data_IF_670646130937
#
_entry.id   IF_670646130937
#
_cell.length_a   1.000
_cell.length_b   1.000
_cell.length_c   1.000
_cell.angle_alpha   90.00
_cell.angle_beta   90.00
_cell.angle_gamma   90.00
#
_symmetry.space_group_name_H-M   'P 1'
#
loop_
_entity.id
_entity.type
_entity.pdbx_description
1 polymer ?
#
# COMPACT_ATOMS: atom_id res chain seq x y z
N UNK A 1 -2.74 -1.92 -11.63
CA UNK A 1 -2.76 -1.79 -10.17
C UNK A 1 -2.58 -3.13 -9.40
N UNK A 2 -2.47 -4.23 -10.00
CA UNK A 2 -2.32 -5.17 -9.42
C UNK A 2 -1.04 -5.40 -8.70
N UNK A 3 -0.40 -4.85 -9.90
CA UNK A 3 1.39 -5.17 -9.69
C UNK A 3 1.62 -4.07 -9.05
N UNK A 4 1.55 -3.13 -8.97
CA UNK A 4 1.94 -1.96 -7.59
C UNK A 4 1.47 -2.94 -5.98
N UNK A 5 0.37 -3.20 -5.98
CA UNK A 5 -0.11 -3.84 -4.97
C UNK A 5 0.74 -4.77 -4.54
N UNK A 6 1.11 -5.64 -5.32
CA UNK A 6 2.19 -7.31 -5.33
C UNK A 6 3.63 -6.58 -5.02
N UNK A 7 3.83 -5.36 -5.65
CA UNK A 7 5.58 -5.15 -4.83
C UNK A 7 5.05 -4.53 -3.64
N UNK A 8 4.25 -3.51 -3.34
CA UNK A 8 4.02 -3.17 -2.11
C UNK A 8 4.37 -4.31 -1.06
N UNK A 9 3.56 -5.40 -1.18
CA UNK A 9 3.70 -6.55 -0.05
C UNK A 9 4.93 -7.03 -0.26
N UNK A 10 5.82 -7.44 -1.28
CA UNK A 10 7.29 -7.80 -1.40
C UNK A 10 8.28 -6.63 -0.47
N UNK A 11 7.55 -5.83 -0.34
CA UNK A 11 8.49 -4.61 -0.18
C UNK A 11 8.69 -4.75 1.44
N UNK A 12 7.43 -4.21 2.24
CA UNK A 12 6.46 -4.90 3.40
C UNK A 12 7.12 -5.96 3.79
N UNK A 13 7.37 -7.10 3.29
CA UNK A 13 7.42 -8.56 3.40
C UNK A 13 9.37 -8.63 3.61
N UNK A 14 9.92 -8.05 2.58
CA UNK A 14 11.68 -7.91 3.02
C UNK A 14 12.15 -7.21 4.59
N UNK A 15 12.67 -8.23 5.10
CA UNK A 15 13.07 -7.46 6.20
C UNK A 15 14.44 -6.44 6.38
N UNK A 16 14.79 -6.30 5.14
CA UNK A 16 15.71 -5.25 4.95
C UNK A 16 14.60 -4.03 4.64
N UNK A 17 13.84 -4.14 4.15
CA UNK A 17 13.02 -2.21 4.00
C UNK A 17 12.29 -2.50 5.19
N UNK A 18 11.64 -3.54 5.73
CA UNK A 18 11.22 -3.61 6.88
C UNK A 18 11.81 -2.50 8.17
N UNK A 19 13.22 -3.09 8.40
CA UNK A 19 13.62 -2.50 9.12
C UNK A 19 13.55 -0.85 8.84
N UNK A 20 13.53 -0.35 7.63
CA UNK A 20 14.04 1.17 7.25
C UNK A 20 12.56 1.66 7.97
N UNK A 21 11.26 1.04 8.17
CA UNK A 21 10.24 1.77 8.26
C UNK A 21 9.83 1.48 9.97
N UNK A 22 9.09 2.78 9.92
CA UNK A 22 8.96 2.69 11.83
C UNK A 22 7.89 1.49 11.59
N UNK A 23 7.19 1.12 13.14
CA UNK A 23 6.56 0.46 13.18
C UNK A 23 4.73 0.64 12.88
N UNK A 24 4.29 2.05 13.10
CA UNK A 24 3.66 3.11 12.64
C UNK A 24 3.00 2.96 11.30
N UNK A 25 4.48 3.42 10.92
CA UNK A 25 4.26 3.22 9.40
C UNK A 25 3.72 2.01 8.49
N UNK A 26 4.67 0.71 9.16
CA UNK A 26 4.29 -0.20 8.43
C UNK A 26 3.20 -0.41 8.92
N UNK A 27 2.25 -0.52 10.07
CA UNK A 27 1.30 -1.13 10.09
C UNK A 27 -0.08 -0.13 9.33
N UNK A 28 0.85 1.16 9.21
CA UNK A 28 -0.38 1.97 8.00
C UNK A 28 -0.44 1.68 6.29
N UNK A 29 1.04 1.27 6.11
CA UNK A 29 1.20 0.45 4.65
C UNK A 29 0.04 -0.83 4.43
N UNK A 30 -0.15 -1.86 5.47
CA UNK A 30 -0.50 -2.74 5.45
C UNK A 30 -2.07 -2.76 5.54
N UNK A 31 -2.22 -1.74 6.42
CA UNK A 31 -4.04 -1.08 6.35
C UNK A 31 -4.66 -0.61 4.85
N UNK A 32 -3.84 0.33 4.30
CA UNK A 32 -3.97 0.63 3.34
C UNK A 32 -3.67 -0.25 2.10
N UNK A 33 -2.86 -1.31 1.92
CA UNK A 33 -2.23 -1.89 1.51
C UNK A 33 -4.07 -3.58 1.41
N UNK A 34 -4.57 -3.19 2.38
CA UNK A 34 -5.62 -4.48 2.74
C UNK A 34 -7.16 -4.03 2.38
N UNK A 35 -7.08 -2.86 2.53
CA UNK A 35 -7.95 -2.07 1.80
C UNK A 35 -8.49 -1.41 0.37
N UNK A 36 -6.80 -1.53 -0.28
CA UNK A 36 -7.02 -1.32 -1.63
C UNK A 36 -7.02 -3.30 -2.31
N UNK A 37 -6.88 -4.07 -1.92
CA UNK A 37 -6.81 -5.59 -1.81
C UNK A 37 -8.46 -5.62 -1.62
N UNK A 38 -8.96 -5.31 -0.78
CA UNK A 38 -10.72 -5.19 -0.54
C UNK A 38 -11.30 -4.69 -1.24
N UNK A 39 -11.16 -3.80 -1.94
CA UNK A 39 -11.29 -2.83 -3.08
C UNK A 39 -11.49 -3.91 -4.19
N UNK A 40 -10.52 -4.01 -4.82
CA UNK A 40 -10.09 -5.27 -5.95
C UNK A 40 -11.27 -6.56 -5.84
N UNK A 41 -11.47 -6.70 -4.74
CA UNK A 41 -12.57 -8.04 -4.73
C UNK A 41 -14.08 -7.33 -5.41
N UNK A 42 -14.61 -6.33 -4.94
CA UNK A 42 -15.77 -5.91 -5.43
C UNK A 42 -15.89 -5.42 -6.64
N UNK A 43 -16.57 -6.17 -6.92
CA UNK A 43 -17.07 -5.90 -8.24
C UNK A 43 -17.59 -4.15 -8.86
N UNK A 44 -18.38 -4.00 -8.16
CA UNK A 44 -18.88 -2.66 -8.52
C UNK A 44 -18.11 -1.47 -8.03
N UNK A 45 -16.85 -1.55 -8.04
CA UNK A 45 -16.34 -1.06 -7.78
C UNK A 45 -15.13 0.08 -9.16
N UNK A 46 -15.88 1.35 -9.23
CA UNK A 46 -15.49 1.48 -10.71
C UNK A 46 -13.80 2.40 -10.88
N UNK A 47 -13.58 2.73 -11.99
CA UNK A 47 -11.76 2.92 -12.12
C UNK A 47 -11.68 4.44 -11.06
N UNK A 48 -12.56 4.60 -10.47
CA UNK A 48 -12.04 5.87 -10.40
C UNK A 48 -12.27 5.32 -8.72
N UNK A 49 -12.43 4.88 -8.23
CA UNK A 49 -12.28 4.46 -6.96
C UNK A 49 -11.32 3.47 -6.66
N UNK A 50 -10.95 2.81 -7.89
CA UNK A 50 -9.78 2.12 -7.87
C UNK A 50 -8.02 3.01 -8.00
N UNK A 51 -8.07 4.00 -8.64
CA UNK A 51 -7.59 4.80 -8.72
C UNK A 51 -7.04 5.52 -7.22
N UNK A 52 -8.40 5.99 -7.10
CA UNK A 52 -8.12 7.07 -5.27
C UNK A 52 -7.58 6.00 -4.40
N UNK A 53 -7.87 5.06 -4.65
CA UNK A 53 -7.33 3.87 -3.12
C UNK A 53 -5.53 3.57 -3.84
N UNK A 54 -5.79 3.80 -4.77
CA UNK A 54 -3.83 3.62 -5.78
C UNK A 54 -3.12 4.70 -5.10
N UNK A 55 -3.42 6.10 -5.47
CA UNK A 55 -3.38 7.47 -4.91
C UNK A 55 -2.52 7.20 -3.40
N UNK A 56 -3.52 6.90 -2.64
CA UNK A 56 -3.62 6.86 -0.99
C UNK A 56 -2.47 5.76 -0.76
N UNK A 57 -2.27 4.73 -1.49
CA UNK A 57 -1.37 3.79 -1.10
C UNK A 57 -0.32 4.05 -1.76
N UNK A 58 0.23 5.05 -2.93
CA UNK A 58 1.00 4.96 -3.16
C UNK A 58 1.80 6.68 -2.17
N UNK A 59 0.91 7.32 -1.75
CA UNK A 59 1.41 8.35 -0.39
C UNK A 59 1.65 7.69 0.54
N UNK A 60 1.50 7.11 1.38
CA UNK A 60 1.33 6.68 2.48
C UNK A 60 2.57 5.53 2.20
N UNK A 61 3.11 5.21 1.21
CA UNK A 61 4.37 4.30 0.58
C UNK A 61 5.34 5.15 0.51
N UNK A 62 5.24 6.40 0.16
CA UNK A 62 5.97 7.39 -0.40
C UNK A 62 6.41 8.04 0.50
N UNK A 63 5.29 8.31 1.75
CA UNK A 63 5.74 9.17 2.73
C UNK A 63 6.50 8.78 3.95
N UNK A 64 6.58 7.16 3.99
CA UNK A 64 6.72 6.40 4.67
C UNK A 64 8.61 6.17 3.96
N UNK A 65 8.92 6.30 2.94
CA UNK A 65 10.01 5.71 2.91
C UNK A 65 11.12 7.55 2.63
N UNK A 66 10.13 8.31 2.47
CA UNK A 66 11.15 9.59 2.58
C UNK A 66 11.12 9.53 3.58
N UNK A 67 10.59 9.83 4.66
CA UNK A 67 10.92 9.82 6.14
C UNK A 67 12.15 8.82 6.59
N UNK A 68 13.31 10.32 7.29
CA UNK A 68 14.46 9.37 7.90
C UNK A 68 14.35 10.03 9.46
#
# INVERSE_FOLDING_TARGET
>A
MESYISRVEEMISDPTTSLKLKRGQREKIETELSEAMAQLEVEDTNAEELKKKELALKRVVTRAFATR
#
